data_IF_844775144828
#
_entry.id   IF_844775144828
#
_cell.length_a   1.000
_cell.length_b   1.000
_cell.length_c   1.000
_cell.angle_alpha   90.00
_cell.angle_beta   90.00
_cell.angle_gamma   90.00
#
_symmetry.space_group_name_H-M   'P 1'
#
loop_
_entity.id
_entity.type
_entity.pdbx_description
1 polymer ?
#
# COMPACT_ATOMS: atom_id res chain seq x y z
N UNK A 1 0.09 -9.46 76.31
CA UNK A 1 0.97 -8.76 75.38
C UNK A 1 0.76 -10.03 73.94
N UNK A 2 -0.51 -9.49 73.22
CA UNK A 2 -0.64 -10.45 71.46
C UNK A 2 -0.01 -9.26 70.37
N UNK A 3 1.31 -9.66 70.06
CA UNK A 3 1.53 -8.87 69.31
C UNK A 3 0.87 -9.18 67.49
N UNK A 4 0.24 -8.42 66.98
CA UNK A 4 -0.70 -9.10 65.12
C UNK A 4 0.13 -8.83 64.68
N UNK A 5 0.84 -9.31 63.46
CA UNK A 5 1.58 -9.00 62.59
C UNK A 5 0.64 -8.58 61.47
N UNK A 6 0.11 -7.69 61.03
CA UNK A 6 -0.31 -7.40 59.94
C UNK A 6 0.46 -8.27 58.64
N UNK A 7 -0.38 -9.02 57.49
CA UNK A 7 0.10 -9.63 56.56
C UNK A 7 -0.19 -8.59 55.43
N UNK A 8 0.27 -6.85 54.78
CA UNK A 8 -0.25 -6.48 54.00
C UNK A 8 0.10 -7.27 52.59
N UNK A 9 -0.78 -7.98 51.69
CA UNK A 9 -0.68 -8.61 50.45
C UNK A 9 -1.14 -7.52 49.14
N UNK A 10 0.25 -7.70 48.74
CA UNK A 10 0.80 -6.76 47.65
C UNK A 10 0.45 -7.43 46.42
N UNK A 11 -1.07 -7.28 45.77
CA UNK A 11 -1.59 -7.67 44.48
C UNK A 11 -0.81 -6.88 43.64
N UNK A 12 0.16 -7.47 42.78
CA UNK A 12 0.54 -6.96 41.72
C UNK A 12 -0.13 -7.38 40.79
N UNK A 13 -0.57 -6.30 40.05
CA UNK A 13 -1.58 -6.43 38.84
C UNK A 13 -0.89 -5.88 37.74
N UNK A 14 -0.54 -7.48 37.08
CA UNK A 14 0.14 -7.71 35.78
C UNK A 14 -0.47 -7.36 35.18
N UNK A 15 -0.25 -6.05 34.19
CA UNK A 15 -0.91 -4.95 32.93
C UNK A 15 -0.09 -6.08 32.13
N UNK A 16 -0.57 -6.64 31.07
CA UNK A 16 -0.08 -7.59 29.94
C UNK A 16 -0.51 -6.87 29.14
N UNK A 17 0.46 -5.80 28.60
CA UNK A 17 0.97 -5.50 27.31
C UNK A 17 1.06 -6.50 26.04
N UNK A 18 -0.19 -6.54 25.34
CA UNK A 18 -0.38 -7.34 23.96
C UNK A 18 0.41 -6.70 23.55
N UNK A 19 1.35 -6.85 22.74
CA UNK A 19 2.32 -6.50 21.80
C UNK A 19 1.69 -6.97 20.58
N UNK A 20 1.10 -5.65 20.11
CA UNK A 20 0.40 -7.07 18.55
C UNK A 20 1.96 -6.40 17.62
N UNK A 21 2.13 -7.84 17.69
CA UNK A 21 3.45 -7.60 16.36
C UNK A 21 2.82 -7.59 15.33
N UNK A 22 3.36 -5.97 14.66
CA UNK A 22 2.93 -5.94 12.89
C UNK A 22 3.10 -7.46 12.02
N UNK A 23 2.58 -7.83 11.53
CA UNK A 23 2.24 -8.99 10.19
C UNK A 23 3.21 -8.49 9.48
N UNK A 24 4.06 -9.58 9.22
CA UNK A 24 5.26 -9.41 8.56
C UNK A 24 4.89 -9.36 7.07
N UNK A 25 3.97 -9.50 5.97
CA UNK A 25 3.46 -8.46 5.05
C UNK A 25 2.35 -7.63 5.16
N UNK A 26 1.50 -7.27 3.85
CA UNK A 26 0.52 -6.42 4.50
C UNK A 26 -0.83 -6.59 3.89
N UNK A 27 -1.73 -6.53 4.74
CA UNK A 27 -3.12 -6.65 4.38
C UNK A 27 -3.88 -6.03 3.29
N UNK A 28 -5.16 -6.05 2.67
CA UNK A 28 -5.66 -5.81 2.45
C UNK A 28 -6.31 -4.55 2.89
N UNK A 29 -6.74 -4.38 3.96
CA UNK A 29 -7.34 -3.52 4.30
C UNK A 29 -6.28 -1.96 4.68
N UNK A 30 -5.03 -2.56 4.53
CA UNK A 30 -3.87 -1.82 5.21
C UNK A 30 -3.56 -0.90 3.40
N UNK A 31 -3.62 -1.69 2.20
CA UNK A 31 -4.03 -1.51 0.76
C UNK A 31 -4.88 -0.11 0.41
N UNK A 32 -6.19 -0.37 1.14
CA UNK A 32 -7.04 0.66 1.13
C UNK A 32 -6.78 1.68 1.46
N UNK A 33 -6.30 1.98 2.80
CA UNK A 33 -6.17 2.82 3.32
C UNK A 33 -4.60 3.44 2.99
N UNK A 34 -3.50 2.99 2.41
CA UNK A 34 -2.80 3.78 1.93
C UNK A 34 -3.51 4.60 0.32
N UNK A 35 -4.12 3.76 -0.24
CA UNK A 35 -4.80 4.28 -1.29
C UNK A 35 -5.39 5.48 -1.25
N UNK A 36 -6.49 5.45 -0.09
CA UNK A 36 -7.46 6.35 0.66
C UNK A 36 -6.46 7.77 1.06
N UNK A 37 -5.72 7.25 1.95
CA UNK A 37 -4.47 8.40 2.23
C UNK A 37 -3.79 9.65 1.12
N UNK A 38 -3.45 8.48 0.24
CA UNK A 38 -2.52 9.31 -0.97
C UNK A 38 -3.54 9.92 -1.97
N UNK A 39 -4.79 9.71 -1.98
CA UNK A 39 -5.62 10.30 -2.87
C UNK A 39 -6.23 11.79 -2.05
N UNK A 40 -6.33 11.53 -1.15
CA UNK A 40 -6.55 12.88 0.04
C UNK A 40 -5.26 13.43 -0.19
N UNK A 41 -3.65 13.14 -0.10
CA UNK A 41 -2.78 13.93 0.23
C UNK A 41 -2.65 14.65 -1.44
N UNK A 42 -3.04 14.02 -2.79
CA UNK A 42 -3.02 14.23 -3.69
C UNK A 42 -3.62 15.51 -3.96
N UNK A 43 -4.83 15.47 -3.47
CA UNK A 43 -5.82 16.76 -3.73
C UNK A 43 -5.69 18.11 -2.92
N UNK A 44 -4.65 17.43 -1.72
CA UNK A 44 -4.33 18.85 -0.84
C UNK A 44 -2.99 19.54 -1.90
N UNK A 45 -1.81 18.46 -1.88
CA UNK A 45 -0.96 18.77 -2.83
C UNK A 45 -0.18 18.06 -3.28
N UNK A 46 -0.91 18.05 -4.86
CA UNK A 46 -0.26 16.88 -5.99
C UNK A 46 1.33 16.93 -6.20
N UNK A 47 2.24 17.54 -6.46
CA UNK A 47 3.21 17.73 -5.99
C UNK A 47 4.22 17.25 -5.41
N UNK A 48 4.07 17.61 -4.33
CA UNK A 48 4.51 17.49 -3.24
C UNK A 48 4.30 15.38 -2.81
N UNK A 49 2.62 15.24 -2.64
CA UNK A 49 2.69 13.92 -2.49
C UNK A 49 3.72 12.84 -3.66
N UNK A 50 3.12 13.41 -4.93
CA UNK A 50 4.09 12.69 -6.25
C UNK A 50 5.30 12.28 -5.43
N UNK A 51 6.11 13.48 -5.34
CA UNK A 51 7.54 13.35 -4.78
C UNK A 51 7.78 12.55 -3.30
N UNK A 52 6.75 12.89 -2.64
CA UNK A 52 7.26 11.46 -1.46
C UNK A 52 6.83 10.58 -1.57
N UNK A 53 5.81 10.01 -2.42
CA UNK A 53 5.57 8.33 -2.83
C UNK A 53 6.59 8.20 -3.75
N UNK A 54 7.96 9.05 -4.31
CA UNK A 54 8.73 8.35 -5.43
C UNK A 54 9.74 8.51 -4.27
N UNK A 55 10.29 9.12 -3.46
CA UNK A 55 11.04 9.09 -2.19
C UNK A 55 10.94 8.12 -1.57
N UNK A 56 9.73 7.33 -1.55
CA UNK A 56 9.43 6.01 -0.62
C UNK A 56 9.23 6.47 1.06
N UNK A 57 8.65 7.70 0.73
CA UNK A 57 7.91 8.19 2.18
C UNK A 57 7.66 7.13 3.25
N UNK A 58 7.70 6.58 4.66
CA UNK A 58 6.99 5.98 4.98
C UNK A 58 5.64 5.52 5.20
N UNK A 59 5.13 6.90 5.07
CA UNK A 59 3.45 6.67 4.58
C UNK A 59 2.78 6.21 3.68
N UNK A 60 3.54 5.96 2.27
CA UNK A 60 3.91 5.36 1.34
C UNK A 60 3.95 3.99 0.70
N UNK A 61 4.92 3.64 1.83
CA UNK A 61 6.01 2.50 1.32
C UNK A 61 5.82 1.65 2.93
N UNK A 62 5.58 0.37 2.87
CA UNK A 62 5.37 -0.10 4.28
C UNK A 62 5.41 -2.05 3.92
N UNK A 63 6.42 -2.48 4.25
CA UNK A 63 7.15 -3.52 4.45
C UNK A 63 7.47 -4.06 2.34
N UNK A 64 6.27 -4.65 1.98
CA UNK A 64 6.12 -5.30 0.56
C UNK A 64 4.96 -4.28 0.02
N UNK A 65 3.95 -3.25 0.70
CA UNK A 65 3.03 -2.28 0.37
C UNK A 65 3.52 -0.89 0.01
N UNK A 66 3.85 -0.88 -1.21
CA UNK A 66 3.55 0.76 -1.58
C UNK A 66 2.64 1.02 -2.29
N UNK A 67 2.59 2.82 -2.50
CA UNK A 67 1.74 3.02 -3.40
C UNK A 67 2.09 3.52 -4.82
N UNK A 68 1.61 3.48 -5.82
CA UNK A 68 1.67 4.00 -7.27
C UNK A 68 0.35 5.01 -7.65
N UNK A 69 0.91 5.60 -8.53
CA UNK A 69 0.28 6.67 -9.44
C UNK A 69 0.55 6.95 -10.52
N UNK A 70 -0.74 7.14 -11.79
CA UNK A 70 -0.84 6.80 -13.73
C UNK A 70 -1.45 7.83 -13.03
N UNK A 71 -1.12 8.57 -14.62
CA UNK A 71 -2.48 9.23 -15.11
C UNK A 71 -3.20 8.32 -16.10
N UNK A 72 -4.57 8.88 -16.56
CA UNK A 72 -4.85 8.16 -17.67
C UNK A 72 -4.79 7.74 -18.78
N UNK A 73 -3.58 7.91 -19.53
CA UNK A 73 -2.85 7.46 -20.34
C UNK A 73 -1.86 6.69 -19.99
N UNK A 74 -1.80 5.97 -19.02
CA UNK A 74 -0.88 5.11 -18.09
C UNK A 74 0.59 4.99 -18.15
N UNK A 75 0.59 5.98 -18.01
CA UNK A 75 2.07 6.99 -17.80
C UNK A 75 2.16 6.68 -16.12
N UNK A 76 3.30 6.24 -15.38
CA UNK A 76 3.64 6.40 -14.26
C UNK A 76 4.04 7.93 -13.80
N UNK A 77 3.18 8.31 -12.40
CA UNK A 77 4.16 9.78 -12.36
C UNK A 77 4.72 9.32 -10.96
N UNK A 78 4.28 8.22 -10.29
CA UNK A 78 5.37 8.28 -8.78
C UNK A 78 5.15 6.68 -8.76
N UNK A 79 6.08 5.85 -8.10
CA UNK A 79 6.23 4.83 -7.56
C UNK A 79 7.22 4.49 -6.64
N UNK A 80 6.54 4.07 -5.31
CA UNK A 80 6.85 4.14 -3.94
C UNK A 80 8.07 2.58 -3.83
N UNK A 81 8.18 1.68 -4.74
CA UNK A 81 8.69 0.67 -4.61
C UNK A 81 10.41 1.17 -5.75
N UNK A 82 9.67 1.28 -6.64
CA UNK A 82 10.81 1.71 -7.89
C UNK A 82 10.96 2.71 -8.86
N UNK A 83 12.01 3.90 -8.22
CA UNK A 83 12.10 4.88 -9.21
C UNK A 83 11.89 5.05 -10.40
N UNK A 84 12.99 4.23 -11.15
CA UNK A 84 13.55 4.36 -12.42
C UNK A 84 11.45 3.59 -13.54
N UNK A 85 10.69 3.44 -12.56
CA UNK A 85 9.47 3.49 -13.14
C UNK A 85 8.92 4.65 -13.78
N UNK A 86 8.99 6.14 -12.88
CA UNK A 86 8.61 7.07 -13.29
C UNK A 86 8.81 7.62 -14.23
N UNK A 87 7.72 8.24 -15.00
CA UNK A 87 7.86 8.80 -16.35
C UNK A 87 7.84 7.78 -17.64
N UNK A 88 8.03 6.46 -17.09
CA UNK A 88 7.45 5.44 -18.38
C UNK A 88 6.02 5.51 -18.67
N UNK A 89 5.85 5.29 -20.19
CA UNK A 89 4.41 5.26 -20.38
C UNK A 89 4.35 3.14 -20.24
N UNK A 90 3.46 2.55 -19.65
CA UNK A 90 3.46 1.45 -19.68
C UNK A 90 2.13 0.73 -20.15
N UNK A 91 0.93 1.16 -20.89
CA UNK A 91 0.00 1.18 -21.14
C UNK A 91 -0.23 -0.42 -21.77
N UNK A 92 1.02 -0.78 -22.58
CA UNK A 92 1.12 -1.95 -22.93
C UNK A 92 2.03 -2.91 -22.79
N UNK A 93 2.39 -2.69 -21.58
CA UNK A 93 2.78 -4.11 -20.37
C UNK A 93 2.20 -4.80 -19.91
N UNK A 94 2.63 -5.70 -20.36
CA UNK A 94 2.48 -7.38 -20.55
C UNK A 94 3.13 -8.09 -19.00
N UNK A 95 1.66 -8.89 -18.19
CA UNK A 95 2.67 -9.56 -16.75
C UNK A 95 3.06 -10.69 -17.63
N UNK A 96 3.49 -12.03 -17.00
CA UNK A 96 4.14 -13.08 -17.33
C UNK A 96 2.82 -14.05 -18.35
N UNK A 97 1.80 -13.37 -17.69
CA UNK A 97 0.43 -14.40 -17.94
C UNK A 97 -0.21 -13.88 -19.47
N UNK A 98 0.81 -12.44 -19.74
CA UNK A 98 0.50 -11.93 -21.10
C UNK A 98 -0.59 -10.80 -20.94
N UNK A 99 -1.36 -10.67 -19.33
CA UNK A 99 -2.47 -9.48 -19.45
C UNK A 99 -1.43 -7.92 -19.36
N UNK A 100 -2.22 -7.10 -19.88
CA UNK A 100 -1.96 -5.65 -20.26
C UNK A 100 -2.89 -5.18 -19.14
N UNK A 101 -2.19 -4.87 -17.91
CA UNK A 101 -2.82 -4.96 -16.33
C UNK A 101 -2.89 -3.19 -16.22
N UNK A 102 -2.35 -2.40 -16.85
CA UNK A 102 -2.17 -1.04 -16.73
C UNK A 102 -2.92 -0.72 -17.45
N UNK A 103 -3.22 -1.01 -19.35
CA UNK A 103 -4.42 -0.75 -19.74
C UNK A 103 -6.00 -1.33 -19.22
N UNK A 104 -6.03 -2.38 -18.45
CA UNK A 104 -7.41 -2.73 -17.86
C UNK A 104 -7.44 -2.10 -16.63
N UNK A 105 -6.44 -1.44 -15.99
CA UNK A 105 -6.44 -0.18 -15.01
C UNK A 105 -7.11 1.03 -15.33
N UNK A 106 -6.35 1.41 -16.50
CA UNK A 106 -7.05 2.72 -17.19
C UNK A 106 -8.92 2.94 -17.70
N UNK A 107 -9.02 1.65 -18.37
CA UNK A 107 -10.21 0.89 -17.91
C UNK A 107 -11.47 1.54 -16.80
N UNK A 108 -10.69 0.40 -15.86
CA UNK A 108 -11.35 0.11 -15.13
C UNK A 108 -11.42 1.60 -14.20
N UNK A 109 -10.62 2.71 -14.11
CA UNK A 109 -10.39 3.82 -13.51
C UNK A 109 -11.75 4.73 -14.11
N UNK A 110 -11.71 4.79 -15.37
CA UNK A 110 -13.00 5.81 -16.22
C UNK A 110 -14.55 4.66 -16.01
N UNK A 111 -14.60 3.38 -16.14
CA UNK A 111 -15.96 2.92 -15.89
C UNK A 111 -16.24 2.97 -14.49
N UNK A 112 -15.45 2.54 -13.68
CA UNK A 112 -15.55 2.11 -11.91
C UNK A 112 -14.92 3.44 -10.70
N UNK A 113 -14.08 4.19 -10.96
CA UNK A 113 -13.96 4.93 -10.02
C UNK A 113 -12.76 4.08 -9.27
N UNK A 114 -13.44 3.05 -8.58
CA UNK A 114 -12.66 2.36 -7.49
C UNK A 114 -13.23 0.87 -7.63
N UNK A 115 -11.71 0.25 -7.46
CA UNK A 115 -11.83 -1.18 -7.98
C UNK A 115 -10.91 -2.00 -7.34
N UNK A 116 -10.53 -3.28 -7.11
CA UNK A 116 -10.08 -4.43 -6.78
C UNK A 116 -9.38 -4.74 -8.97
N UNK A 117 -7.64 -5.16 -8.75
CA UNK A 117 -7.05 -6.06 -10.08
C UNK A 117 -6.39 -7.40 -9.52
N UNK A 118 -6.85 -7.88 -10.03
CA UNK A 118 -5.52 -8.85 -10.17
C UNK A 118 -4.46 -8.93 -11.39
N UNK A 119 -3.03 -9.27 -10.89
CA UNK A 119 -2.11 -9.09 -12.28
C UNK A 119 -0.66 -9.91 -11.26
N UNK A 120 0.11 -10.52 -12.10
CA UNK A 120 1.67 -10.39 -11.72
C UNK A 120 2.44 -9.62 -11.75
N UNK A 121 3.51 -9.50 -10.69
CA UNK A 121 4.31 -8.28 -9.99
C UNK A 121 5.43 -8.57 -9.73
N UNK A 122 6.67 -8.19 -10.04
CA UNK A 122 7.76 -8.48 -9.14
C UNK A 122 7.48 -7.82 -7.76
N UNK A 123 7.91 -8.97 -6.35
CA UNK A 123 7.48 -8.51 -5.20
C UNK A 123 9.27 -7.41 -4.46
N UNK A 124 8.62 -6.79 -4.42
CA UNK A 124 10.17 -6.07 -3.55
C UNK A 124 10.40 -6.22 -2.88
N UNK A 125 10.21 -7.57 -1.82
CA UNK A 125 11.05 -8.27 -0.75
C UNK A 125 11.58 -8.97 -1.20
N UNK A 126 11.57 -10.07 -1.39
CA UNK A 126 11.62 -11.44 -2.27
C UNK A 126 12.09 -11.11 -3.78
N UNK A 127 12.28 -10.09 -4.87
CA UNK A 127 12.82 -10.09 -5.97
C UNK A 127 11.95 -11.08 -7.26
N UNK A 128 11.03 -11.85 -6.37
CA UNK A 128 10.45 -12.73 -6.93
C UNK A 128 9.06 -11.99 -7.82
N UNK A 129 8.52 -12.74 -8.86
CA UNK A 129 7.31 -12.73 -9.42
C UNK A 129 6.39 -13.13 -8.52
N UNK A 130 5.07 -12.56 -8.18
CA UNK A 130 4.35 -13.41 -7.62
C UNK A 130 2.90 -12.87 -8.14
N UNK A 131 1.85 -13.75 -7.86
CA UNK A 131 0.07 -12.79 -8.14
C UNK A 131 0.13 -11.77 -7.06
N UNK A 132 -0.24 -10.69 -7.59
CA UNK A 132 -0.66 -9.58 -6.80
C UNK A 132 -1.92 -9.10 -6.90
N UNK A 133 -2.81 -8.36 -6.28
CA UNK A 133 -4.31 -7.86 -5.43
C UNK A 133 -4.07 -6.51 -5.17
N UNK A 134 -4.25 -5.65 -6.18
CA UNK A 134 -4.21 -3.83 -6.28
C UNK A 134 -5.52 -3.43 -6.42
N UNK A 135 -5.81 -2.58 -4.86
CA UNK A 135 -6.71 -1.75 -5.36
C UNK A 135 -6.22 -0.35 -5.38
N UNK A 136 -7.38 0.07 -6.09
CA UNK A 136 -6.93 1.07 -7.03
C UNK A 136 -8.05 2.20 -6.78
N UNK A 137 -8.41 3.78 -6.83
CA UNK A 137 -9.17 4.31 -7.00
C UNK A 137 -8.54 5.41 -7.83
N UNK A 138 -9.46 6.17 -8.86
CA UNK A 138 -9.19 7.18 -9.51
C UNK A 138 -9.59 8.62 -8.99
N UNK A 139 -8.77 9.74 -9.24
CA UNK A 139 -8.98 11.08 -8.60
C UNK A 139 -8.50 11.76 -9.60
N UNK A 140 -9.14 12.59 -10.18
CA UNK A 140 -9.26 13.42 -11.87
C UNK A 140 -9.13 12.83 -12.29
N UNK A 141 -7.48 13.10 -12.69
CA UNK A 141 -6.77 12.46 -14.02
C UNK A 141 -5.56 11.51 -13.28
N UNK A 142 -5.67 11.64 -12.16
CA UNK A 142 -4.45 10.21 -11.35
C UNK A 142 -5.37 9.08 -11.28
N UNK A 143 -4.59 8.07 -11.45
CA UNK A 143 -4.93 6.59 -10.84
C UNK A 143 -3.87 6.14 -10.06
N UNK A 144 -4.75 6.16 -8.22
CA UNK A 144 -3.93 5.40 -7.30
C UNK A 144 -4.22 4.06 -7.00
N UNK A 145 -2.52 3.53 -6.79
CA UNK A 145 -3.17 2.06 -6.70
C UNK A 145 -2.03 1.65 -5.05
N UNK A 146 -2.31 0.75 -4.70
CA UNK A 146 -1.42 -0.35 -3.63
C UNK A 146 -2.24 -1.42 -3.57
N UNK A 147 -0.74 -2.54 -3.57
CA UNK A 147 -1.98 -3.60 -3.38
C UNK A 147 -0.85 -4.81 -3.08
N UNK A 148 -1.14 -6.20 -2.01
CA UNK A 148 -0.63 -6.73 -1.69
C UNK A 148 -0.04 -7.89 -2.63
N UNK A 149 0.65 -8.63 -2.32
CA UNK A 149 1.22 -10.13 -3.22
C UNK A 149 0.48 -11.32 -2.70
N UNK A 150 0.23 -12.41 -3.10
CA UNK A 150 -0.74 -13.52 -2.74
C UNK A 150 0.55 -14.65 -2.71
N UNK A 151 1.06 -15.56 -1.18
CA UNK A 151 1.68 -16.08 -0.94
C UNK A 151 1.44 -17.47 -0.27
#
# INVERSE_FOLDING_TARGET
MKNAILWVSVLAFFLSVSSFAKEQFATKKEAEAMVVKAVAALKANRDKTLEEITAKDPKYNDRDLYAVVYDMTGKVLAHGANNKMVGKALIDLKDPDGKEFVRERVELAKSKGKFWQDYKFTDPTTRKVLPKEAYCEASGNDIVCAGIYKR
#
